data_IF_353056679044
#
_entry.id   IF_353056679044
#
_cell.length_a   1.000
_cell.length_b   1.000
_cell.length_c   1.000
_cell.angle_alpha   90.00
_cell.angle_beta   90.00
_cell.angle_gamma   90.00
#
_symmetry.space_group_name_H-M   'P 1'
#
loop_
_entity.id
_entity.type
_entity.pdbx_description
1 polymer ?
#
# COMPACT_ATOMS: atom_id res chain seq x y z
N UNK A 1 -17.16 3.92 5.65
CA UNK A 1 -15.88 2.33 5.96
C UNK A 1 -15.22 2.75 6.96
N UNK A 2 -14.99 1.36 7.87
CA UNK A 2 -14.39 0.89 8.88
C UNK A 2 -13.44 0.38 8.24
N UNK A 3 -12.10 0.21 8.22
CA UNK A 3 -11.10 -1.06 8.55
C UNK A 3 -11.35 -1.94 9.03
N UNK A 4 -11.19 -3.29 8.44
CA UNK A 4 -11.18 -4.20 9.58
C UNK A 4 -10.23 -4.58 10.20
N UNK A 5 -10.76 -4.87 11.50
CA UNK A 5 -9.71 -4.76 12.39
C UNK A 5 -9.64 -6.18 13.43
N UNK A 6 -7.56 -6.36 13.76
CA UNK A 6 -7.75 -7.36 15.18
C UNK A 6 -7.20 -6.71 16.02
N UNK A 7 -7.57 -7.25 17.35
CA UNK A 7 -7.07 -7.05 18.52
C UNK A 7 -6.36 -7.84 19.03
N UNK A 8 -4.97 -7.48 18.88
CA UNK A 8 -3.76 -8.16 19.55
C UNK A 8 -3.50 -8.27 21.19
N UNK A 9 -4.36 -7.35 21.64
CA UNK A 9 -4.04 -7.00 23.45
C UNK A 9 -5.27 -5.55 23.10
N UNK A 10 -5.23 -5.20 24.89
CA UNK A 10 -6.37 -4.46 25.32
C UNK A 10 -6.62 -2.92 24.10
N UNK A 11 -5.36 -2.74 23.54
CA UNK A 11 -5.49 -1.48 22.76
C UNK A 11 -4.86 -1.89 21.52
N UNK A 12 -4.09 -2.68 21.48
CA UNK A 12 -2.86 -2.84 20.09
C UNK A 12 -3.79 -3.80 19.20
N UNK A 13 -3.99 -2.95 18.01
CA UNK A 13 -4.72 -3.89 16.80
C UNK A 13 -3.79 -3.27 15.49
N UNK A 14 -4.21 -4.59 14.44
CA UNK A 14 -3.66 -4.33 13.07
C UNK A 14 -5.33 -3.83 12.31
N UNK A 15 -5.04 -3.09 11.48
CA UNK A 15 -6.22 -3.27 10.41
C UNK A 15 -5.86 -3.45 9.09
N UNK A 16 -6.51 -3.93 8.50
CA UNK A 16 -6.45 -4.14 6.88
C UNK A 16 -7.47 -2.96 5.83
N UNK A 17 -6.78 -2.36 4.70
CA UNK A 17 -7.63 -1.78 3.87
C UNK A 17 -8.93 -1.78 3.18
N UNK A 18 -9.26 -3.79 3.60
CA UNK A 18 -9.38 -3.73 2.68
C UNK A 18 -10.66 -5.65 2.89
N UNK A 19 -11.48 -5.99 3.54
CA UNK A 19 -11.70 -7.44 3.42
C UNK A 19 -12.96 -7.43 2.55
N UNK A 20 -13.40 -8.77 1.46
CA UNK A 20 -14.09 -8.79 0.20
C UNK A 20 -14.00 -10.31 0.40
N UNK A 21 -14.90 -11.24 0.93
CA UNK A 21 -14.95 -12.78 0.29
C UNK A 21 -14.27 -13.28 0.90
N UNK A 22 -13.76 -13.06 1.74
CA UNK A 22 -11.98 -13.92 2.75
C UNK A 22 -11.13 -13.59 1.49
N UNK A 23 -11.01 -12.46 0.64
CA UNK A 23 -9.83 -11.45 0.31
C UNK A 23 -9.56 -10.83 0.75
N UNK A 24 -8.45 -10.46 1.32
CA UNK A 24 -7.78 -9.38 1.95
C UNK A 24 -7.28 -8.30 0.66
N UNK A 25 -6.83 -7.05 1.22
CA UNK A 25 -6.48 -6.29 0.15
C UNK A 25 -5.87 -4.89 1.34
N UNK A 26 -4.50 -4.63 0.77
CA UNK A 26 -3.30 -3.81 1.31
C UNK A 26 -3.13 -2.43 0.05
N UNK A 27 -2.90 -1.39 0.22
CA UNK A 27 -2.72 -0.61 -0.38
C UNK A 27 -1.55 0.19 0.42
N UNK A 28 -0.37 0.20 -0.62
CA UNK A 28 0.85 -0.01 0.26
C UNK A 28 1.89 0.97 -0.69
N UNK A 29 1.75 2.42 -1.06
CA UNK A 29 2.10 3.84 -1.55
C UNK A 29 3.39 4.47 -0.11
N UNK A 30 3.72 3.56 0.73
CA UNK A 30 5.02 4.14 1.60
C UNK A 30 5.82 3.58 1.52
N UNK A 31 6.25 3.39 2.89
CA UNK A 31 8.18 2.82 2.54
C UNK A 31 8.22 1.41 2.73
N UNK A 32 9.16 0.08 2.35
CA UNK A 32 9.00 -0.34 1.65
C UNK A 32 8.59 -1.51 3.10
N UNK A 33 9.20 -1.12 4.12
CA UNK A 33 9.17 -1.71 5.24
C UNK A 33 7.72 -2.12 5.88
N UNK A 34 6.84 -1.48 5.42
CA UNK A 34 5.33 -1.58 5.87
C UNK A 34 4.85 -2.77 4.83
N UNK A 35 5.06 -2.43 3.56
CA UNK A 35 4.84 -3.46 2.66
C UNK A 35 5.67 -5.01 2.68
N UNK A 36 6.33 -4.92 3.40
CA UNK A 36 7.14 -6.13 3.69
C UNK A 36 6.24 -6.91 5.10
N UNK A 37 5.93 -5.79 5.71
CA UNK A 37 5.29 -6.01 7.12
C UNK A 37 3.67 -6.82 7.04
N UNK A 38 3.09 -5.75 5.59
CA UNK A 38 1.72 -5.94 5.45
C UNK A 38 1.64 -7.65 4.82
N UNK A 39 2.89 -8.41 3.95
CA UNK A 39 2.70 -9.54 3.43
C UNK A 39 2.95 -10.58 3.88
N UNK A 40 4.40 -10.32 5.03
CA UNK A 40 5.06 -11.44 5.74
C UNK A 40 4.92 -11.42 7.35
N UNK A 41 3.71 -10.17 7.73
CA UNK A 41 3.28 -10.38 8.75
C UNK A 41 2.05 -9.98 9.03
N UNK A 42 0.85 -9.22 9.02
CA UNK A 42 -0.27 -9.22 8.63
C UNK A 42 -1.01 -9.57 7.98
N UNK A 43 -0.79 -10.02 6.86
CA UNK A 43 -1.97 -10.76 6.10
C UNK A 43 -1.93 -12.43 6.81
N UNK A 44 -0.65 -12.68 6.91
CA UNK A 44 -0.75 -14.21 7.88
C UNK A 44 -1.45 -14.22 8.75
N UNK A 45 -1.45 -12.94 9.72
CA UNK A 45 -2.28 -12.66 11.32
C UNK A 45 -3.31 -12.75 10.92
N UNK A 46 -3.93 -11.70 9.90
CA UNK A 46 -5.36 -12.02 9.02
C UNK A 46 -5.96 -13.55 9.21
N UNK A 47 -5.21 -14.48 8.17
CA UNK A 47 -5.68 -15.40 7.82
C UNK A 47 -5.49 -16.40 9.13
N UNK A 48 -4.62 -16.56 9.51
CA UNK A 48 -4.72 -17.15 11.50
C UNK A 48 -6.04 -17.06 11.96
N UNK A 49 -6.70 -15.82 12.16
CA UNK A 49 -7.86 -15.13 12.44
C UNK A 49 -8.76 -16.53 11.50
N UNK A 50 -8.48 -16.20 10.26
CA UNK A 50 -9.43 -17.03 9.51
C UNK A 50 -10.32 -15.71 8.93
N UNK A 51 -10.21 -14.40 8.37
CA UNK A 51 -10.49 -13.53 7.95
C UNK A 51 -10.64 -13.12 6.86
N UNK A 52 -8.81 -14.04 6.13
CA UNK A 52 -9.10 -13.71 4.65
C UNK A 52 -8.11 -15.28 4.28
N UNK A 53 -8.32 -15.92 3.32
CA UNK A 53 -7.77 -17.09 2.63
C UNK A 53 -6.59 -16.66 1.14
N UNK A 54 -6.91 -15.23 1.32
CA UNK A 54 -5.32 -14.78 0.25
C UNK A 54 -5.77 -13.14 0.61
N UNK A 55 -4.38 -12.60 -0.33
CA UNK A 55 -3.95 -11.17 0.12
C UNK A 55 -3.59 -10.88 -1.36
N UNK A 56 -4.23 -9.53 -1.45
CA UNK A 56 -3.96 -8.41 -2.50
C UNK A 56 -2.90 -8.10 -1.89
N UNK A 57 -1.91 -7.67 -2.48
CA UNK A 57 -0.81 -6.24 -2.54
C UNK A 57 -0.67 -5.38 -2.91
N UNK A 58 -1.19 -4.16 -3.02
CA UNK A 58 -0.90 -2.72 -4.64
C UNK A 58 -0.30 -2.24 -4.07
N UNK A 59 0.98 -2.02 -5.01
CA UNK A 59 2.34 -1.60 -4.82
C UNK A 59 2.32 -0.57 -6.05
N UNK A 60 3.47 0.28 -6.22
CA UNK A 60 3.78 1.34 -7.29
C UNK A 60 5.03 0.68 -7.80
N UNK A 61 4.54 0.42 -9.46
CA UNK A 61 5.55 0.11 -10.19
C UNK A 61 6.69 0.81 -10.12
N UNK A 62 8.34 0.57 -10.98
CA UNK A 62 9.20 1.04 -10.38
C UNK A 62 9.31 2.18 -11.58
N UNK A 63 8.71 2.21 -12.56
CA UNK A 63 8.10 3.96 -13.22
C UNK A 63 7.67 4.66 -12.36
N UNK A 64 6.95 4.71 -11.30
CA UNK A 64 5.93 6.21 -10.97
C UNK A 64 7.31 5.78 -10.00
N UNK A 65 8.64 5.75 -9.35
CA UNK A 65 8.76 5.41 -8.43
C UNK A 65 10.36 6.70 -8.69
N UNK A 66 10.17 7.53 -10.04
CA UNK A 66 11.15 8.58 -10.21
C UNK A 66 10.37 9.97 -9.53
N UNK A 67 9.35 9.83 -9.28
CA UNK A 67 8.57 10.70 -8.66
C UNK A 67 7.69 10.77 -7.52
N UNK A 68 8.39 9.78 -7.07
CA UNK A 68 8.66 9.58 -5.37
C UNK A 68 9.49 10.18 -4.68
N UNK A 69 8.99 10.19 -3.12
CA UNK A 69 10.11 10.23 -2.07
C UNK A 69 11.17 8.85 -2.08
N UNK A 70 12.38 9.51 -1.55
CA UNK A 70 13.11 7.77 -1.46
C UNK A 70 12.61 6.51 -0.44
N UNK A 71 12.86 5.42 -0.58
CA UNK A 71 12.21 4.62 0.00
C UNK A 71 11.11 3.94 -0.07
N UNK A 72 10.24 4.82 -0.56
CA UNK A 72 8.87 4.18 -1.08
C UNK A 72 9.23 2.64 -1.89
N UNK A 73 8.51 1.30 -1.57
CA UNK A 73 8.16 0.78 -2.28
C UNK A 73 7.98 0.48 -3.34
N UNK A 74 8.51 -0.79 -3.99
CA UNK A 74 8.00 -0.90 -5.81
C UNK A 74 7.81 -2.19 -5.74
N UNK A 75 7.40 -2.58 -7.07
CA UNK A 75 6.88 -3.49 -7.14
C UNK A 75 8.35 -5.07 -7.57
N UNK A 76 9.39 -4.27 -8.09
CA UNK A 76 10.34 -4.92 -8.60
C UNK A 76 11.29 -5.20 -7.14
N UNK A 77 11.12 -4.52 -6.28
CA UNK A 77 11.62 -5.01 -4.56
C UNK A 77 11.17 -5.91 -3.82
N UNK A 78 9.96 -5.87 -3.66
CA UNK A 78 9.16 -6.77 -3.00
C UNK A 78 9.34 -8.19 -4.37
N UNK A 79 9.04 -8.42 -5.69
CA UNK A 79 9.57 -9.45 -6.25
C UNK A 79 10.64 -10.01 -5.80
N UNK A 80 11.63 -9.22 -6.43
CA UNK A 80 13.01 -9.83 -5.70
C UNK A 80 13.48 -10.21 -4.42
N UNK A 81 12.76 -9.76 -2.83
CA UNK A 81 13.00 -10.00 -2.08
C UNK A 81 12.08 -11.60 -1.77
N UNK A 82 11.10 -11.79 -2.57
CA UNK A 82 10.42 -13.22 -2.66
C UNK A 82 11.16 -14.16 -3.15
N UNK A 83 11.70 -14.09 -4.00
CA UNK A 83 12.13 -15.21 -5.18
C UNK A 83 13.90 -15.30 -4.03
N UNK A 84 14.47 -13.98 -3.67
CA UNK A 84 15.65 -14.37 -2.61
C UNK A 84 15.21 -15.52 -1.50
N UNK A 85 14.20 -15.32 -0.29
CA UNK A 85 13.45 -15.48 0.58
C UNK A 85 13.37 -17.25 0.58
N UNK A 86 12.46 -17.44 -1.20
CA UNK A 86 11.81 -18.60 -1.71
C UNK A 86 9.90 -18.31 -1.48
N UNK A 87 9.51 -18.91 -2.23
CA UNK A 87 8.04 -18.28 -2.68
C UNK A 87 6.93 -19.52 -2.07
N UNK A 88 7.81 -20.49 -1.64
CA UNK A 88 6.95 -21.29 -0.27
C UNK A 88 6.73 -21.17 0.56
N UNK A 89 7.47 -19.70 1.33
CA UNK A 89 7.70 -19.49 2.72
C UNK A 89 6.53 -18.04 2.61
N UNK A 90 5.69 -18.14 2.03
CA UNK A 90 4.87 -17.51 2.49
C UNK A 90 3.55 -18.11 3.14
N UNK A 91 3.00 -17.55 4.26
CA UNK A 91 1.88 -18.35 5.02
C UNK A 91 1.11 -18.67 4.01
N UNK A 92 0.53 -17.56 3.30
CA UNK A 92 -1.01 -17.40 2.48
C UNK A 92 -0.30 -16.82 1.22
N UNK A 93 -1.62 -17.68 -0.33
CA UNK A 93 -1.22 -16.92 -1.13
C UNK A 93 -1.41 -15.22 -1.46
N UNK A 94 -0.85 -14.71 -2.33
CA UNK A 94 -0.53 -13.07 -2.29
C UNK A 94 -0.42 -12.97 -3.82
N UNK A 95 -1.31 -12.39 -4.10
CA UNK A 95 -1.11 -11.18 -4.96
C UNK A 95 -0.73 -10.64 -5.06
N UNK A 96 0.46 -9.72 -6.11
CA UNK A 96 1.26 -8.60 -5.63
C UNK A 96 0.86 -7.74 -7.37
N UNK A 97 0.34 -6.64 -7.21
CA UNK A 97 0.05 -6.34 -8.57
C UNK A 97 0.84 -4.19 -8.76
N UNK A 98 1.27 -4.55 -9.27
CA UNK A 98 2.32 -2.57 -9.91
C UNK A 98 1.23 -1.87 -9.98
N UNK A 99 0.99 -0.91 -9.43
CA UNK A 99 0.39 0.43 -9.77
C UNK A 99 1.21 1.01 -10.90
N UNK A 100 0.44 1.16 -12.02
CA UNK A 100 1.35 2.35 -13.01
C UNK A 100 0.35 3.25 -13.82
N UNK A 101 1.01 4.25 -14.23
CA UNK A 101 0.06 5.37 -14.67
C UNK A 101 0.80 5.98 -15.95
N UNK A 102 -0.04 5.91 -17.27
CA UNK A 102 0.88 6.37 -18.48
C UNK A 102 1.28 7.68 -18.09
N UNK A 103 2.22 8.24 -19.44
CA UNK A 103 2.12 9.60 -19.30
C UNK A 103 1.20 11.15 -19.38
N UNK A 104 0.09 9.89 -20.24
CA UNK A 104 -1.08 10.55 -20.62
C UNK A 104 -2.01 10.43 -19.27
N UNK A 105 -2.09 9.56 -18.42
CA UNK A 105 -2.47 10.15 -17.37
C UNK A 105 -1.99 11.03 -16.13
N UNK A 106 -0.76 10.48 -16.21
CA UNK A 106 -0.08 11.85 -15.45
C UNK A 106 -0.64 13.79 -16.22
N UNK A 107 -0.41 13.41 -17.05
CA UNK A 107 -0.41 14.53 -17.64
C UNK A 107 -1.93 15.29 -17.54
N UNK A 108 -2.97 14.37 -17.40
CA UNK A 108 -4.58 14.29 -17.75
C UNK A 108 -4.77 14.92 -16.17
N UNK A 109 -3.76 14.06 -14.86
CA UNK A 109 -3.94 14.02 -13.56
C UNK A 109 -3.75 16.07 -13.19
N UNK A 110 -2.06 15.99 -13.69
CA UNK A 110 -1.54 17.68 -13.50
C UNK A 110 -2.93 18.50 -14.12
N UNK A 111 -3.20 18.42 -15.32
CA UNK A 111 -4.58 19.27 -15.74
C UNK A 111 -5.56 19.68 -15.05
N UNK A 112 -5.69 18.33 -14.22
CA UNK A 112 -7.21 18.63 -13.15
C UNK A 112 -6.77 19.29 -11.74
N UNK A 113 -5.32 18.74 -11.69
CA UNK A 113 -4.71 19.71 -10.50
C UNK A 113 -4.81 21.42 -10.60
N UNK A 114 -4.52 21.58 -11.31
CA UNK A 114 -3.97 23.28 -12.17
C UNK A 114 -5.24 23.39 -11.87
N UNK A 115 -6.37 22.96 -12.75
CA UNK A 115 -7.64 23.65 -12.93
C UNK A 115 -8.34 23.42 -11.21
N UNK A 116 -8.24 22.31 -10.55
CA UNK A 116 -8.67 22.48 -9.47
C UNK A 116 -8.06 23.63 -8.33
N UNK A 117 -7.11 23.91 -8.31
CA UNK A 117 -6.31 24.74 -7.48
C UNK A 117 -6.72 26.20 -7.56
N UNK A 118 -7.30 26.75 -8.89
CA UNK A 118 -7.52 27.70 -9.39
C UNK A 118 -9.28 28.01 -8.85
N UNK A 119 -9.72 26.69 -8.45
CA UNK A 119 -11.04 26.81 -7.25
C UNK A 119 -11.35 26.93 -5.72
N UNK A 120 -10.13 26.40 -4.92
CA UNK A 120 -9.63 26.29 -4.01
C UNK A 120 -9.18 27.50 -3.00
N UNK A 121 -9.82 28.66 -3.45
CA UNK A 121 -9.36 29.60 -2.23
C UNK A 121 -9.42 28.90 -1.21
N UNK A 122 -8.25 28.37 -0.01
CA UNK A 122 -8.79 28.14 1.53
C UNK A 122 -8.23 26.76 2.24
N UNK A 123 -7.40 26.16 1.04
CA UNK A 123 -6.46 24.95 2.13
C UNK A 123 -5.10 26.09 2.18
N UNK A 124 -4.66 26.52 3.54
CA UNK A 124 -3.75 27.43 4.46
C UNK A 124 -2.95 25.84 4.43
N UNK A 125 -2.09 25.68 3.27
CA UNK A 125 -0.46 24.57 3.86
C UNK A 125 -0.30 24.71 5.33
N UNK A 126 -0.35 23.59 6.17
CA UNK A 126 0.68 23.37 7.14
C UNK A 126 2.25 23.81 6.91
N UNK A 127 2.33 24.50 7.60
CA UNK A 127 3.49 25.36 7.97
C UNK A 127 4.81 24.14 8.64
N UNK A 128 5.57 23.87 8.25
CA UNK A 128 6.75 23.10 8.80
C UNK A 128 6.79 23.86 9.75
N UNK A 129 6.96 22.80 11.12
CA UNK A 129 7.43 23.19 12.18
C UNK A 129 9.18 23.61 12.47
N UNK A 130 9.52 24.60 13.34
CA UNK A 130 10.96 24.64 13.58
C UNK A 130 11.55 23.61 14.04
N UNK A 131 12.96 23.91 13.26
CA UNK A 131 14.04 22.63 13.65
C UNK A 131 14.17 22.37 14.80
#
# INVERSE_FOLDING_TARGET
YEEPKIYLGNKEFRAMDGIKNKVGLEIQFGKYAFMAYDIFGKMPIFHKEGLIECGIELVLSNTMLKDMSTGVSSFNQIVMDIKARGESDIDIPVVILGFECTEDDWNLVNQIREKGVSKSTGLKGSTPGPK
#
